data_IF_199894699789
#
_entry.id   IF_199894699789
#
_cell.length_a   1.000
_cell.length_b   1.000
_cell.length_c   1.000
_cell.angle_alpha   90.00
_cell.angle_beta   90.00
_cell.angle_gamma   90.00
#
_symmetry.space_group_name_H-M   'P 1'
#
loop_
_entity.id
_entity.type
_entity.pdbx_description
1 polymer ?
#
# COMPACT_ATOMS: atom_id res chain seq x y z
N UNK A 1 -25.70 48.96 5.44
CA UNK A 1 -25.95 49.15 3.73
C UNK A 1 -24.68 48.78 3.55
N UNK A 2 -24.24 47.36 2.90
CA UNK A 2 -22.78 47.46 1.73
C UNK A 2 -21.64 47.53 2.80
N UNK A 3 -20.63 46.78 2.67
CA UNK A 3 -20.28 45.60 1.97
C UNK A 3 -18.75 45.09 1.68
N UNK A 4 -18.99 43.68 0.81
CA UNK A 4 -17.78 42.91 1.52
C UNK A 4 -16.59 43.37 0.84
N UNK A 5 -15.21 43.09 0.99
CA UNK A 5 -14.02 41.90 0.63
C UNK A 5 -13.35 41.05 1.25
N UNK A 6 -12.83 40.27 1.00
CA UNK A 6 -12.05 39.52 1.68
C UNK A 6 -11.06 39.70 1.10
N UNK A 7 -9.74 38.94 1.61
CA UNK A 7 -8.33 38.33 1.28
C UNK A 7 -7.48 39.89 1.20
N UNK A 8 -6.19 39.34 1.70
CA UNK A 8 -4.92 39.83 1.45
C UNK A 8 -3.70 39.21 2.58
N UNK A 9 -3.89 37.88 2.53
CA UNK A 9 -2.56 37.00 2.28
C UNK A 9 -2.03 36.69 1.78
N UNK A 10 -1.58 37.38 0.98
CA UNK A 10 -0.06 37.49 -0.16
C UNK A 10 0.98 37.21 0.29
N UNK A 11 1.06 36.12 -0.27
CA UNK A 11 2.39 35.24 -1.00
C UNK A 11 3.82 35.27 0.18
N UNK A 12 3.42 33.93 0.94
CA UNK A 12 5.10 33.38 1.23
C UNK A 12 4.79 31.83 1.11
N UNK A 13 4.09 31.46 -0.02
CA UNK A 13 4.63 29.82 -0.19
C UNK A 13 4.57 29.91 -1.72
N UNK A 14 6.00 30.15 -2.15
CA UNK A 14 6.38 30.11 -3.37
C UNK A 14 8.13 29.26 -3.64
N UNK A 15 8.57 29.15 -2.35
CA UNK A 15 10.14 28.34 -1.79
C UNK A 15 10.36 26.68 -1.52
N UNK A 16 8.93 25.90 -1.86
CA UNK A 16 9.09 24.64 -1.82
C UNK A 16 8.60 23.82 -3.10
N UNK A 17 8.43 24.53 -4.30
CA UNK A 17 8.03 23.66 -5.44
C UNK A 17 9.46 23.61 -5.90
N UNK A 18 10.29 22.76 -5.01
CA UNK A 18 11.80 22.34 -5.44
C UNK A 18 11.71 20.94 -5.76
N UNK A 19 11.16 20.31 -7.10
CA UNK A 19 11.76 18.81 -7.02
C UNK A 19 11.20 17.32 -7.03
N UNK A 20 9.75 17.05 -7.15
CA UNK A 20 9.41 15.89 -7.42
C UNK A 20 8.97 15.83 -9.13
N UNK A 21 10.40 15.36 -9.44
CA UNK A 21 9.72 14.71 -10.85
C UNK A 21 8.53 14.36 -11.18
N UNK A 22 7.87 14.55 -12.19
CA UNK A 22 6.62 14.23 -12.72
C UNK A 22 7.03 12.24 -12.93
N UNK A 23 6.71 11.58 -11.82
CA UNK A 23 6.13 10.55 -12.68
C UNK A 23 4.76 10.77 -13.19
N UNK A 24 4.64 10.65 -14.03
CA UNK A 24 2.80 10.45 -14.91
C UNK A 24 2.11 9.06 -14.22
N UNK A 25 0.91 9.33 -13.54
CA UNK A 25 0.36 8.38 -12.78
C UNK A 25 0.01 7.47 -14.19
N UNK A 26 0.66 6.95 -13.97
CA UNK A 26 1.06 5.81 -15.37
C UNK A 26 -0.10 5.06 -14.39
N UNK A 27 -1.85 4.89 -14.89
CA UNK A 27 -3.19 4.28 -14.83
C UNK A 27 -2.75 2.48 -14.50
N UNK A 28 -3.51 2.84 -12.84
CA UNK A 28 -2.71 1.36 -12.19
C UNK A 28 -3.08 0.78 -13.20
N UNK A 29 -2.09 -0.61 -13.55
CA UNK A 29 -2.10 -1.66 -14.88
C UNK A 29 -3.04 -3.09 -13.62
N UNK A 30 -4.52 -2.52 -14.32
CA UNK A 30 -5.87 -3.36 -13.61
C UNK A 30 -4.68 -5.21 -14.13
N UNK A 31 -4.33 -5.29 -14.76
CA UNK A 31 -3.61 -6.86 -14.40
C UNK A 31 -2.41 -6.75 -13.42
N UNK A 32 -1.78 -6.00 -12.88
CA UNK A 32 -0.52 -5.78 -11.91
C UNK A 32 -1.53 -5.71 -10.55
N UNK A 33 -3.03 -5.34 -10.44
CA UNK A 33 -3.88 -5.66 -9.09
C UNK A 33 -4.11 -6.77 -9.11
N UNK A 34 -4.75 -7.29 -10.05
CA UNK A 34 -5.25 -8.89 -9.88
C UNK A 34 -4.26 -9.72 -9.44
N UNK A 35 -3.14 -9.41 -10.26
CA UNK A 35 -2.31 -10.35 -9.62
C UNK A 35 -1.52 -10.10 -8.18
N UNK A 36 -1.70 -8.98 -7.74
CA UNK A 36 -1.37 -8.96 -6.26
C UNK A 36 -2.53 -9.54 -5.62
N UNK A 37 -3.48 -9.29 -5.74
CA UNK A 37 -4.88 -9.61 -5.25
C UNK A 37 -4.44 -11.39 -4.92
N UNK A 38 -4.36 -11.77 -6.05
CA UNK A 38 -4.65 -13.14 -6.23
C UNK A 38 -3.17 -13.77 -5.58
N UNK A 39 -2.50 -13.10 -5.44
CA UNK A 39 -0.75 -14.02 -4.77
C UNK A 39 -1.27 -13.39 -3.28
N UNK A 40 -1.77 -12.36 -2.64
CA UNK A 40 -2.23 -12.29 -1.38
C UNK A 40 -3.19 -13.31 -1.17
N UNK A 41 -4.54 -13.47 -1.83
CA UNK A 41 -5.38 -14.84 -1.02
C UNK A 41 -4.46 -15.81 -1.40
N UNK A 42 -4.18 -16.32 -2.43
CA UNK A 42 -3.57 -17.49 -2.35
C UNK A 42 -2.49 -17.87 -1.11
N UNK A 43 -1.60 -16.84 -0.48
CA UNK A 43 -0.98 -16.31 0.75
C UNK A 43 -1.43 -16.49 1.68
N UNK A 44 -2.91 -16.48 2.08
CA UNK A 44 -3.73 -16.73 2.80
C UNK A 44 -4.54 -17.57 3.25
N UNK A 45 -4.85 -18.36 1.77
CA UNK A 45 -5.30 -20.07 1.57
C UNK A 45 -6.63 -19.83 1.98
N UNK A 46 -7.31 -21.09 2.06
CA UNK A 46 -8.75 -21.26 2.50
C UNK A 46 -8.70 -20.85 3.91
N UNK A 47 -7.81 -21.99 5.14
CA UNK A 47 -7.89 -21.73 6.24
C UNK A 47 -7.75 -20.12 6.67
N UNK A 48 -6.95 -19.52 5.97
CA UNK A 48 -6.82 -18.18 6.62
C UNK A 48 -7.93 -17.23 5.89
N UNK A 49 -8.53 -17.67 4.78
CA UNK A 49 -9.99 -16.74 4.32
C UNK A 49 -11.46 -17.74 5.82
N UNK A 50 -10.81 -18.44 6.21
CA UNK A 50 -12.02 -19.45 6.89
C UNK A 50 -12.23 -18.58 8.07
N UNK A 51 -10.85 -18.22 8.76
CA UNK A 51 -10.52 -17.34 10.28
C UNK A 51 -10.72 -16.02 10.08
N UNK A 52 -9.99 -15.09 9.08
CA UNK A 52 -10.23 -14.04 8.96
C UNK A 52 -11.34 -13.66 7.83
N UNK A 53 -12.27 -13.93 7.37
CA UNK A 53 -13.35 -13.63 6.10
C UNK A 53 -13.20 -11.74 5.55
N UNK A 54 -13.45 -10.92 6.66
CA UNK A 54 -13.39 -9.65 6.71
C UNK A 54 -11.34 -9.03 5.90
N UNK A 55 -10.42 -9.62 6.15
CA UNK A 55 -9.31 -9.70 5.39
C UNK A 55 -9.59 -10.12 4.02
N UNK A 56 -10.10 -11.66 4.07
CA UNK A 56 -9.90 -11.68 2.18
C UNK A 56 -11.25 -11.16 1.38
N UNK A 57 -12.54 -10.30 2.21
CA UNK A 57 -13.08 -9.32 1.94
C UNK A 57 -11.93 -8.10 1.00
N UNK A 58 -11.33 -7.61 2.05
CA UNK A 58 -10.84 -6.60 1.81
C UNK A 58 -9.52 -6.48 1.04
N UNK A 59 -9.11 -7.74 0.61
CA UNK A 59 -8.09 -7.83 -0.44
C UNK A 59 -8.36 -7.98 -1.48
N UNK A 60 -9.86 -8.55 -1.59
CA UNK A 60 -10.61 -8.84 -2.63
C UNK A 60 -11.12 -7.82 -4.03
N UNK A 61 -11.62 -6.58 -2.69
CA UNK A 61 -12.34 -5.24 -3.22
C UNK A 61 -11.43 -4.39 -2.99
N UNK A 62 -10.30 -4.00 -2.40
CA UNK A 62 -9.25 -3.26 -2.31
C UNK A 62 -9.18 -2.41 -3.58
N UNK A 63 -9.42 -0.74 -3.34
CA UNK A 63 -9.67 0.35 -3.85
C UNK A 63 -8.73 0.55 -4.81
N UNK A 64 -7.22 -0.01 -4.33
CA UNK A 64 -6.07 0.50 -5.16
C UNK A 64 -4.56 -0.64 -4.45
N UNK A 65 -3.78 -0.60 -5.43
CA UNK A 65 -2.35 -1.05 -5.22
C UNK A 65 -1.90 -1.09 -3.58
N UNK A 66 -2.10 0.55 -3.33
CA UNK A 66 -1.56 1.09 -2.14
C UNK A 66 -2.41 0.50 -1.27
N UNK A 67 -3.25 0.64 -1.04
CA UNK A 67 -4.77 -0.37 0.40
C UNK A 67 -3.93 -1.72 0.00
N UNK A 68 -4.01 -2.40 -0.84
CA UNK A 68 -2.92 -4.16 -1.06
C UNK A 68 -1.54 -3.86 -0.10
N UNK A 69 -0.92 -2.65 -0.33
CA UNK A 69 0.34 -2.45 0.50
C UNK A 69 0.89 -2.15 2.16
N UNK A 70 -0.95 -1.52 2.18
CA UNK A 70 -1.09 -1.70 3.67
C UNK A 70 -1.87 -2.87 4.14
N UNK A 71 -2.48 -3.36 3.61
CA UNK A 71 -3.13 -5.01 4.03
C UNK A 71 -2.27 -6.42 3.69
N UNK A 72 -0.79 -5.95 4.10
CA UNK A 72 0.42 -7.00 3.48
C UNK A 72 0.86 -7.10 5.88
N UNK A 73 0.53 -5.95 6.82
CA UNK A 73 0.66 -6.16 7.87
C UNK A 73 -0.44 -6.98 8.42
N UNK A 74 -2.03 -6.63 8.42
CA UNK A 74 -3.06 -7.64 8.64
C UNK A 74 -2.51 -8.80 8.12
N UNK A 75 -2.19 -9.15 6.88
CA UNK A 75 -1.79 -10.43 6.40
C UNK A 75 -0.49 -11.48 7.41
N UNK A 76 0.31 -10.55 7.25
CA UNK A 76 1.47 -10.89 8.08
C UNK A 76 0.61 -11.45 9.52
N UNK A 77 0.06 -11.00 9.87
CA UNK A 77 -0.55 -11.08 11.50
C UNK A 77 -1.52 -12.49 11.22
N UNK A 78 -2.23 -12.14 9.94
CA UNK A 78 -2.92 -13.56 10.03
C UNK A 78 -2.08 -15.13 9.77
N UNK A 79 -1.23 -14.53 9.23
CA UNK A 79 -0.41 -15.93 9.03
C UNK A 79 0.65 -16.35 10.36
N UNK A 80 0.79 -15.35 10.54
CA UNK A 80 1.47 -16.02 12.45
C UNK A 80 0.74 -16.74 13.28
N UNK A 81 -0.49 -16.31 12.98
CA UNK A 81 -1.77 -17.73 13.91
C UNK A 81 -1.51 -19.36 12.55
N UNK A 82 -0.75 -19.01 12.01
CA UNK A 82 -1.07 -20.90 11.34
C UNK A 82 0.39 -20.73 11.29
N UNK A 83 1.75 -20.17 11.52
CA UNK A 83 3.08 -20.60 11.33
C UNK A 83 3.67 -19.12 12.07
N UNK A 84 5.03 -20.01 12.36
CA UNK A 84 6.04 -19.21 12.82
C UNK A 84 6.17 -17.66 12.37
N UNK A 85 6.36 -16.55 13.31
CA UNK A 85 6.35 -15.60 12.78
C UNK A 85 7.63 -15.04 11.64
N UNK A 86 8.90 -16.22 11.81
CA UNK A 86 9.61 -16.01 10.49
C UNK A 86 8.91 -16.19 9.14
N UNK A 87 8.75 -17.42 9.44
CA UNK A 87 7.64 -17.97 7.97
C UNK A 87 6.77 -16.84 7.74
N UNK A 88 6.17 -16.32 8.13
CA UNK A 88 4.56 -15.33 7.93
C UNK A 88 5.65 -14.35 6.98
N UNK A 89 6.41 -13.70 8.08
CA UNK A 89 7.03 -12.26 7.44
C UNK A 89 8.12 -12.64 6.52
N UNK A 90 8.77 -13.37 5.96
CA UNK A 90 9.41 -13.93 4.77
C UNK A 90 8.60 -13.99 3.58
N UNK A 91 7.24 -14.58 3.84
CA UNK A 91 6.52 -14.62 2.50
C UNK A 91 5.64 -13.65 2.21
N UNK A 92 5.47 -12.68 3.41
CA UNK A 92 5.08 -11.50 3.07
C UNK A 92 5.79 -10.51 2.37
N UNK A 93 6.92 -10.82 2.91
CA UNK A 93 8.26 -10.17 1.85
C UNK A 93 8.08 -10.62 0.45
N UNK A 94 8.18 -11.70 0.47
CA UNK A 94 8.01 -11.91 -1.43
C UNK A 94 7.29 -11.69 -2.38
N UNK A 95 6.31 -10.96 -1.59
CA UNK A 95 5.50 -10.07 -2.24
C UNK A 95 5.96 -8.52 -2.72
N UNK A 96 6.82 -8.42 -1.73
CA UNK A 96 7.47 -6.81 -2.12
C UNK A 96 7.84 -6.35 -3.50
N UNK A 97 8.20 -7.19 -4.54
CA UNK A 97 8.25 -6.80 -6.02
C UNK A 97 7.28 -6.63 -6.89
N UNK A 98 5.89 -7.27 -6.80
CA UNK A 98 4.71 -6.98 -7.08
C UNK A 98 4.13 -5.47 -6.70
N UNK A 99 4.82 -4.90 -5.77
CA UNK A 99 4.56 -3.70 -5.72
C UNK A 99 5.34 -2.45 -6.09
N UNK A 100 6.21 -3.13 -6.54
CA UNK A 100 7.61 -2.09 -7.14
C UNK A 100 7.37 -1.46 -8.83
N UNK A 101 6.76 0.25 -8.41
CA UNK A 101 6.89 0.61 -9.60
C UNK A 101 5.48 0.59 -9.50
N UNK A 102 4.43 0.33 -8.49
CA UNK A 102 2.98 0.72 -8.36
C UNK A 102 2.77 1.52 -7.06
N UNK A 103 3.52 1.58 -6.27
CA UNK A 103 3.86 2.50 -5.28
C UNK A 103 4.67 3.34 -5.34
N UNK A 104 4.52 4.32 -4.08
CA UNK A 104 5.66 5.86 -3.83
C UNK A 104 6.63 4.90 -3.37
N UNK A 105 7.59 5.59 -4.06
CA UNK A 105 9.50 5.07 -3.91
C UNK A 105 9.56 5.03 -2.16
N UNK A 106 8.88 6.28 -1.50
CA UNK A 106 8.94 6.53 -0.19
C UNK A 106 8.83 5.60 0.94
N UNK A 107 7.62 4.86 0.58
CA UNK A 107 7.05 3.79 1.03
C UNK A 107 7.54 2.48 0.79
N UNK A 108 8.38 2.38 -0.13
CA UNK A 108 8.94 1.22 -0.37
C UNK A 108 10.71 1.25 0.32
N UNK A 109 11.06 2.08 0.22
CA UNK A 109 12.35 2.76 0.97
C UNK A 109 12.86 2.40 2.65
N UNK A 110 11.24 3.17 3.08
CA UNK A 110 11.05 2.48 4.27
C UNK A 110 10.80 1.28 5.47
N UNK A 111 10.04 0.22 4.25
CA UNK A 111 10.07 -0.96 4.42
C UNK A 111 11.67 -1.47 4.35
N UNK A 112 12.10 -0.96 3.20
CA UNK A 112 13.83 -1.77 2.54
C UNK A 112 14.77 -1.76 4.42
N UNK A 113 14.32 -0.14 4.35
CA UNK A 113 15.16 0.44 5.90
C UNK A 113 15.15 -0.97 7.43
N UNK A 114 13.43 -0.88 7.71
CA UNK A 114 13.13 -1.87 8.67
C UNK A 114 13.76 -3.24 8.45
N UNK A 115 13.74 -3.45 7.22
CA UNK A 115 14.52 -5.25 6.90
C UNK A 115 15.86 -5.21 7.24
N UNK A 116 16.31 -4.64 7.16
CA UNK A 116 17.86 -4.33 7.63
C UNK A 116 18.41 -4.29 9.16
N UNK A 117 17.42 -4.26 10.03
CA UNK A 117 17.71 -3.91 11.31
C UNK A 117 17.72 -5.90 12.15
#
# INVERSE_FOLDING_TARGET
MHSSVKTFLSSLTSILTSSNAESTPKAPDPHAMLLIQKSMLRLLGLRGAEVHPELEHRIRYAPSIEALWFLRADLAQALCLQRDETSALQAVSDLTPLFEGNIAKTQLQAYQRGQRR
#
